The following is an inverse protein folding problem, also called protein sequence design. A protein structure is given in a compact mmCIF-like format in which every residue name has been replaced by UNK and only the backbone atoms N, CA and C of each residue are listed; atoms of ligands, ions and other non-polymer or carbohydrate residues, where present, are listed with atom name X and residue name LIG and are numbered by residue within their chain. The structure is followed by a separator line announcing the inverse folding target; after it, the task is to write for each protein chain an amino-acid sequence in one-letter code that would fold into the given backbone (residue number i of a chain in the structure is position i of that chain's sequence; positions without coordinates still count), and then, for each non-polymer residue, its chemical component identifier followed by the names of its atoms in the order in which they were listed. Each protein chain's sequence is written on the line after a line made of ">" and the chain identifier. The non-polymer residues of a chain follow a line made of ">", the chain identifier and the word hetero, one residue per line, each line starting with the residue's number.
data_IF_195077107884
#
_entry.id   IF_195077107884
#
_cell.length_a   1.000
_cell.length_b   1.000
_cell.length_c   1.000
_cell.angle_alpha   90.00
_cell.angle_beta   90.00
_cell.angle_gamma   90.00
#
_symmetry.space_group_name_H-M   'P 1'
#
loop_
_entity.id
_entity.type
_entity.pdbx_description
1 polymer ?
#
# COMPACT_ATOMS: atom_id res chain seq x y z
N UNK A 1 -9.88 5.70 -6.11
CA UNK A 1 -8.97 6.20 -5.70
C UNK A 1 -7.99 5.74 -6.86
N UNK A 2 -6.89 6.64 -7.27
CA UNK A 2 -5.94 6.07 -8.37
C UNK A 2 -4.54 5.73 -7.79
N UNK A 3 -3.62 4.94 -8.54
CA UNK A 3 -2.02 5.21 -8.51
C UNK A 3 -1.67 5.20 -9.43
N UNK A 4 -0.65 5.86 -9.73
CA UNK A 4 -0.45 6.50 -10.86
C UNK A 4 1.62 6.28 -10.87
N UNK A 5 1.77 5.82 -12.14
CA UNK A 5 3.71 6.67 -12.43
C UNK A 5 4.09 7.55 -13.27
N UNK A 6 3.27 8.08 -13.29
CA UNK A 6 3.27 9.39 -14.27
C UNK A 6 2.74 9.26 -16.06
N UNK A 7 2.20 7.89 -16.09
CA UNK A 7 2.34 7.78 -17.42
C UNK A 7 1.21 6.97 -17.51
N UNK A 8 0.92 5.88 -16.71
CA UNK A 8 -0.41 4.41 -16.58
C UNK A 8 -0.69 5.21 -15.73
N UNK A 9 -2.21 4.95 -15.08
CA UNK A 9 -2.97 5.19 -14.13
C UNK A 9 -3.56 3.83 -13.72
N UNK A 10 -3.74 3.34 -12.63
CA UNK A 10 -4.76 2.28 -12.56
C UNK A 10 -5.80 2.83 -11.27
N UNK A 11 -7.14 2.60 -11.92
CA UNK A 11 -7.90 3.35 -10.78
C UNK A 11 -8.34 1.95 -9.81
N UNK A 12 -8.14 2.17 -8.25
CA UNK A 12 -8.61 1.61 -7.37
C UNK A 12 -10.04 1.73 -6.84
N UNK A 13 -10.83 0.54 -6.16
CA UNK A 13 -12.23 1.06 -5.74
C UNK A 13 -12.10 1.31 -4.18
N UNK A 14 -12.85 2.91 -3.92
CA UNK A 14 -12.72 3.73 -2.65
C UNK A 14 -13.28 2.91 -1.96
N UNK A 15 -13.78 1.90 -2.07
CA UNK A 15 -14.44 0.71 -0.80
C UNK A 15 -13.57 0.30 -0.41
N UNK A 16 -12.14 0.25 -0.12
CA UNK A 16 -11.40 -0.68 0.17
C UNK A 16 -11.09 0.14 1.62
N UNK A 17 -10.48 -1.05 2.85
CA UNK A 17 -10.29 -0.58 3.79
C UNK A 17 -8.84 -0.36 4.21
N UNK A 18 -8.61 0.51 4.59
CA UNK A 18 -7.49 1.15 5.04
C UNK A 18 -7.16 0.36 6.47
N UNK A 19 -5.89 -0.44 6.23
CA UNK A 19 -5.13 -1.37 7.48
C UNK A 19 -4.65 -0.54 8.72
N UNK A 20 -3.87 0.51 8.18
CA UNK A 20 -2.89 1.33 9.29
C UNK A 20 -3.70 2.69 8.99
N UNK A 21 -5.16 3.11 9.49
CA UNK A 21 -5.82 4.83 9.14
C UNK A 21 -4.79 5.55 9.97
N UNK A 22 -4.12 4.58 11.51
CA UNK A 22 -3.44 5.76 12.30
C UNK A 22 -2.00 5.57 12.44
N UNK A 23 -1.56 6.42 11.92
CA UNK A 23 0.00 6.18 12.02
C UNK A 23 0.47 7.85 13.06
N UNK A 24 1.77 6.95 13.62
CA UNK A 24 2.05 7.76 14.85
C UNK A 24 4.08 8.35 13.91
N UNK A 25 3.29 9.69 13.56
CA UNK A 25 4.80 10.42 13.28
C UNK A 25 6.22 10.40 14.24
N UNK A 26 5.62 10.58 15.18
CA UNK A 26 6.73 10.54 16.25
C UNK A 26 7.27 9.32 16.54
N UNK A 27 8.69 9.26 16.67
CA UNK A 27 9.62 7.67 17.31
C UNK A 27 10.12 8.37 18.66
N UNK A 28 10.74 7.19 19.38
CA UNK A 28 11.43 8.06 20.31
C UNK A 28 13.00 6.62 20.40
N UNK A 29 13.90 6.74 20.52
CA UNK A 29 14.97 5.96 21.16
C UNK A 29 15.42 6.42 22.64
N UNK A 30 15.51 4.93 23.57
CA UNK A 30 15.57 5.50 24.71
C UNK A 30 17.26 4.75 25.33
N UNK A 31 17.86 5.68 26.02
CA UNK A 31 19.35 4.55 26.15
C UNK A 31 19.70 5.53 27.99
N UNK A 32 20.51 5.06 28.41
CA UNK A 32 20.98 5.68 29.49
C UNK A 32 22.93 6.10 29.72
N UNK A 33 22.76 7.59 30.25
CA UNK A 33 24.02 6.92 30.55
C UNK A 33 25.10 6.22 31.18
N UNK A 34 26.21 6.47 31.53
CA UNK A 34 27.11 5.48 32.20
C UNK A 34 26.83 5.99 33.63
N UNK A 35 26.04 7.06 34.25
CA UNK A 35 25.32 7.56 35.64
C UNK A 35 23.91 7.07 35.87
N UNK A 36 23.95 6.31 34.75
CA UNK A 36 22.38 6.17 35.01
C UNK A 36 20.57 6.87 35.00
N UNK A 37 21.41 8.27 33.78
CA UNK A 37 20.46 9.07 33.79
C UNK A 37 19.59 8.63 32.47
N UNK A 38 18.52 8.33 32.41
CA UNK A 38 17.51 8.25 30.89
C UNK A 38 17.91 9.36 30.20
N UNK A 39 18.22 9.14 28.66
CA UNK A 39 18.06 9.60 27.41
C UNK A 39 17.06 9.39 27.15
N UNK A 40 16.15 10.30 26.28
CA UNK A 40 14.82 9.94 25.53
C UNK A 40 15.31 11.22 24.53
N UNK A 41 15.25 10.10 23.21
CA UNK A 41 15.71 11.22 22.05
C UNK A 41 13.94 10.88 20.89
N UNK A 42 13.61 11.92 20.54
CA UNK A 42 12.48 11.99 19.92
C UNK A 42 12.72 13.04 18.60
N UNK A 43 11.89 12.37 17.82
CA UNK A 43 11.69 12.76 16.82
C UNK A 43 10.57 12.80 15.33
N UNK A 44 10.46 12.94 14.68
CA UNK A 44 9.18 13.11 13.66
C UNK A 44 10.08 12.31 12.29
N UNK A 45 9.28 11.33 12.05
CA UNK A 45 9.63 10.14 10.62
C UNK A 45 9.22 11.09 9.58
N UNK A 46 10.33 11.34 8.65
CA UNK A 46 10.28 12.07 7.85
C UNK A 46 9.41 11.19 6.18
N UNK A 47 9.46 9.80 6.60
CA UNK A 47 9.04 8.66 5.42
C UNK A 47 8.51 7.65 6.12
N UNK A 48 8.37 6.46 5.20
CA UNK A 48 7.88 5.32 5.41
C UNK A 48 6.62 4.39 6.29
N UNK A 49 5.61 5.89 5.99
CA UNK A 49 4.31 5.79 6.66
C UNK A 49 3.25 4.40 5.73
N UNK A 50 3.00 3.62 6.32
CA UNK A 50 2.74 2.30 5.45
C UNK A 50 1.12 2.73 5.55
N UNK A 51 0.84 2.23 3.72
CA UNK A 51 -0.49 2.56 3.66
C UNK A 51 -1.33 0.95 2.99
N UNK A 52 -1.56 0.36 3.53
CA UNK A 52 -2.39 -1.01 3.26
C UNK A 52 -3.56 -0.79 2.52
N UNK A 53 -4.05 -1.63 2.28
CA UNK A 53 -5.26 -1.17 1.21
C UNK A 53 -5.71 -2.63 1.02
N UNK A 54 -6.87 -3.30 1.58
CA UNK A 54 -7.73 -4.11 1.15
C UNK A 54 -9.12 -4.20 0.90
N UNK A 55 -9.07 -5.53 -0.19
CA UNK A 55 -10.55 -5.28 -0.71
C UNK A 55 -11.48 -6.18 0.35
N UNK A 56 -12.82 -5.87 0.72
CA UNK A 56 -13.56 -7.05 1.67
C UNK A 56 -14.28 -7.83 0.67
N UNK A 57 -14.56 -8.98 1.31
CA UNK A 57 -15.33 -10.16 0.62
C UNK A 57 -16.22 -9.91 -0.43
N UNK A 58 -17.09 -8.43 0.56
CA UNK A 58 -18.37 -8.10 -0.74
C UNK A 58 -18.36 -6.65 -1.32
N UNK A 59 -17.01 -6.01 -0.86
CA UNK A 59 -16.46 -4.63 -1.33
C UNK A 59 -15.40 -4.04 -1.70
N UNK A 60 -15.12 -3.22 -2.45
CA UNK A 60 -13.87 -2.81 -2.61
C UNK A 60 -12.72 -3.65 -3.69
N UNK A 61 -13.83 -4.33 -4.86
CA UNK A 61 -12.86 -5.52 -5.62
C UNK A 61 -12.42 -4.69 -6.78
N UNK A 62 -11.33 -4.99 -7.25
CA UNK A 62 -10.55 -4.52 -8.74
C UNK A 62 -10.69 -5.58 -9.80
N UNK A 63 -10.62 -4.91 -10.90
CA UNK A 63 -10.87 -5.73 -12.28
C UNK A 63 -8.87 -6.56 -12.33
N UNK A 64 -8.66 -7.61 -12.53
CA UNK A 64 -7.78 -8.62 -13.40
C UNK A 64 -6.71 -7.70 -13.89
N UNK A 65 -7.50 -6.97 -14.87
CA UNK A 65 -6.10 -5.96 -15.53
C UNK A 65 -5.96 -5.09 -14.64
N UNK A 66 -6.03 -4.26 -13.87
CA UNK A 66 -5.66 -3.53 -12.86
C UNK A 66 -4.43 -4.24 -12.08
N UNK A 67 -5.08 -5.51 -11.25
CA UNK A 67 -3.95 -6.48 -10.55
C UNK A 67 -2.74 -6.52 -11.50
N UNK A 68 -2.83 -7.22 -12.89
CA UNK A 68 -2.19 -7.78 -13.39
C UNK A 68 -0.77 -6.36 -13.48
N UNK A 69 -1.35 -5.29 -13.85
CA UNK A 69 -0.73 -3.59 -14.03
C UNK A 69 0.32 -3.44 -12.66
N UNK A 70 -0.30 -3.67 -11.59
CA UNK A 70 0.24 -3.44 -10.23
C UNK A 70 1.10 -4.60 -9.91
N UNK A 71 1.03 -5.46 -10.26
CA UNK A 71 2.33 -6.38 -10.25
C UNK A 71 3.27 -6.42 -11.05
N UNK A 72 3.03 -5.90 -12.34
CA UNK A 72 3.97 -5.79 -13.45
C UNK A 72 4.79 -4.09 -12.59
N UNK A 73 3.84 -3.13 -11.80
CA UNK A 73 5.03 -2.37 -11.44
C UNK A 73 5.81 -2.81 -10.36
N UNK A 74 4.97 -3.62 -9.26
CA UNK A 74 5.33 -4.44 -8.16
C UNK A 74 6.96 -4.84 -8.51
N UNK A 75 7.32 -5.27 -9.44
CA UNK A 75 8.49 -6.11 -10.03
C UNK A 75 9.16 -5.29 -10.60
N UNK A 76 9.49 -3.87 -10.59
CA UNK A 76 10.14 -2.65 -10.93
C UNK A 76 10.91 -2.28 -9.74
N UNK A 77 12.28 -2.48 -9.48
CA UNK A 77 13.03 -1.84 -8.27
C UNK A 77 12.90 0.13 -8.54
N UNK A 78 12.78 0.47 -7.36
CA UNK A 78 12.92 1.99 -7.16
C UNK A 78 12.03 2.53 -7.91
N UNK A 79 10.78 1.91 -7.93
CA UNK A 79 9.49 2.51 -8.82
C UNK A 79 8.70 3.72 -7.56
N UNK A 80 8.48 4.41 -8.29
CA UNK A 80 8.14 5.95 -7.47
C UNK A 80 6.31 5.70 -8.12
N UNK A 81 5.05 5.75 -7.39
CA UNK A 81 4.42 5.93 -7.81
C UNK A 81 3.54 7.04 -6.98
N UNK A 82 2.41 7.26 -7.47
CA UNK A 82 1.60 8.54 -6.94
C UNK A 82 0.24 8.03 -6.60
N UNK A 83 -0.27 7.94 -5.23
CA UNK A 83 -1.65 7.68 -4.86
C UNK A 83 -2.22 9.22 -4.88
N UNK A 84 -3.17 9.06 -5.35
CA UNK A 84 -4.34 9.97 -5.65
C UNK A 84 -5.54 9.73 -4.41
N UNK A 85 -5.77 9.73 -3.59
CA UNK A 85 -6.98 9.76 -2.65
C UNK A 85 -7.76 11.03 -2.11
N UNK A 86 -8.67 11.25 -2.05
CA UNK A 86 -10.01 11.95 -1.24
C UNK A 86 -8.84 13.62 -1.71
N UNK A 87 -8.81 13.87 -2.41
CA UNK A 87 -8.51 14.90 -3.72
C UNK A 87 -6.51 15.39 -3.20
N UNK A 88 -6.09 14.56 -2.24
CA UNK A 88 -4.84 14.05 -1.80
C UNK A 88 -3.47 13.72 -2.76
N UNK A 89 -2.75 13.53 -3.04
CA UNK A 89 -1.55 12.56 -3.81
C UNK A 89 -0.36 12.79 -2.60
N UNK A 90 0.00 11.25 -2.49
CA UNK A 90 1.06 10.63 -1.63
C UNK A 90 1.74 10.36 -2.66
N UNK A 91 2.91 10.46 -2.48
CA UNK A 91 4.14 9.60 -3.08
C UNK A 91 4.32 8.42 -1.72
N UNK A 92 4.34 7.32 -3.08
CA UNK A 92 4.70 6.45 -2.26
C UNK A 92 5.79 5.16 -3.39
N UNK A 93 6.03 4.37 -2.69
CA UNK A 93 6.27 2.95 -3.29
C UNK A 93 5.61 1.70 -2.90
N UNK A 94 6.19 0.53 -3.09
CA UNK A 94 5.40 -0.73 -2.52
C UNK A 94 6.39 -0.92 -1.61
N UNK A 95 5.41 -1.64 -0.12
CA UNK A 95 6.06 -1.95 0.95
C UNK A 95 6.58 -3.69 0.50
N UNK A 96 7.46 -4.15 0.65
CA UNK A 96 7.94 -5.50 0.83
C UNK A 96 8.34 -5.95 1.83
N UNK A 97 8.33 -5.23 2.87
CA UNK A 97 8.61 -5.74 4.62
C UNK A 97 7.96 -6.45 5.21
N UNK A 98 5.95 -6.08 4.66
CA UNK A 98 5.30 -6.27 5.03
C UNK A 98 4.23 -7.75 4.72
N UNK A 99 4.73 -8.46 3.82
CA UNK A 99 5.01 -9.25 2.74
C UNK A 99 4.70 -9.07 0.99
N UNK A 100 4.02 -9.87 0.52
CA UNK A 100 3.59 -9.40 -1.10
C UNK A 100 3.07 -8.14 -1.07
N UNK A 101 3.37 -7.51 -1.81
CA UNK A 101 3.37 -5.96 -2.07
C UNK A 101 2.03 -5.82 -2.86
N UNK A 102 1.78 -6.55 -3.58
CA UNK A 102 0.49 -6.93 -4.38
C UNK A 102 -0.15 -8.49 -4.11
N UNK A 103 -0.94 -8.58 -3.57
CA UNK A 103 -1.62 -9.96 -3.05
C UNK A 103 -3.05 -9.69 -3.18
N UNK A 104 -3.46 -10.86 -4.60
CA UNK A 104 -4.70 -10.76 -4.86
C UNK A 104 -4.96 -12.14 -5.17
N UNK A 105 -6.60 -12.82 -4.85
CA UNK A 105 -7.59 -13.69 -5.31
C UNK A 105 -8.96 -13.36 -6.22
N UNK A 106 -8.95 -14.21 -6.83
CA UNK A 106 -10.61 -14.26 -7.83
C UNK A 106 -11.51 -13.86 -6.29
N UNK A 107 -12.78 -13.50 -6.82
CA UNK A 107 -13.62 -13.32 -6.23
C UNK A 107 -15.18 -14.63 -6.36
N UNK A 108 -14.79 -14.88 -7.42
CA UNK A 108 -15.36 -16.17 -8.05
C UNK A 108 -14.29 -17.07 -8.54
N UNK A 109 -13.88 -18.35 -7.80
CA UNK A 109 -13.22 -19.10 -8.54
C UNK A 109 -14.23 -20.30 -9.71
N UNK A 110 -13.69 -19.60 -10.97
CA UNK A 110 -14.47 -20.38 -12.15
C UNK A 110 -13.89 -21.04 -12.44
N UNK A 111 -14.35 -22.65 -13.26
CA UNK A 111 -13.19 -23.34 -13.96
C UNK A 111 -12.85 -23.26 -15.19
N UNK A 112 -13.13 -21.79 -15.59
CA UNK A 112 -12.86 -21.36 -16.89
C UNK A 112 -11.92 -20.59 -16.94
N UNK A 113 -11.07 -19.91 -18.34
CA UNK A 113 -10.19 -19.55 -18.24
C UNK A 113 -10.41 -18.05 -17.77
N UNK A 114 -9.02 -17.26 -17.04
CA UNK A 114 -9.27 -16.32 -16.46
C UNK A 114 -9.58 -14.94 -17.16
N UNK A 115 -10.42 -14.01 -16.98
CA UNK A 115 -10.49 -12.98 -18.18
C UNK A 115 -10.23 -11.36 -17.39
N UNK A 116 -9.65 -10.46 -17.86
CA UNK A 116 -8.78 -9.38 -17.60
C UNK A 116 -10.36 -8.45 -16.48
N UNK A 117 -11.42 -8.81 -16.65
CA UNK A 117 -12.21 -8.46 -15.93
C UNK A 117 -13.00 -9.33 -14.89
N UNK A 118 -12.66 -10.24 -14.68
CA UNK A 118 -12.73 -10.66 -13.13
C UNK A 118 -12.63 -9.72 -12.52
N UNK A 119 -13.31 -9.86 -11.45
CA UNK A 119 -13.26 -9.46 -10.24
C UNK A 119 -12.25 -10.08 -9.28
N UNK A 120 -11.22 -9.24 -8.12
CA UNK A 120 -10.48 -9.62 -7.88
C UNK A 120 -10.62 -8.87 -5.81
N UNK A 121 -10.04 -9.87 -5.21
CA UNK A 121 -10.11 -9.22 -3.72
C UNK A 121 -8.30 -8.71 -4.00
N UNK A 122 -8.21 -7.88 -3.75
CA UNK A 122 -6.73 -7.12 -3.72
C UNK A 122 -6.30 -6.48 -2.32
N UNK A 123 -4.82 -7.26 -1.97
CA UNK A 123 -4.63 -6.24 -0.72
C UNK A 123 -3.53 -5.76 -1.60
N UNK A 124 -3.26 -4.34 -1.50
CA UNK A 124 -2.01 -3.64 -1.73
C UNK A 124 -1.12 -2.92 -0.64
N UNK A 125 0.17 -3.61 -0.46
CA UNK A 125 0.99 -2.27 0.92
C UNK A 125 1.72 -1.84 -0.01
N UNK A 126 1.50 -0.46 0.63
CA UNK A 126 2.57 0.39 0.01
C UNK A 126 3.28 1.47 1.26
N UNK A 127 4.01 2.14 1.05
CA UNK A 127 5.08 2.88 1.68
C UNK A 127 5.14 4.36 1.03
N UNK A 128 4.68 5.17 1.97
CA UNK A 128 4.79 6.88 1.73
C UNK A 128 6.53 7.33 1.80
N UNK A 129 6.99 7.90 0.73
CA UNK A 129 8.31 8.40 0.64
C UNK A 129 8.29 9.95 0.40
#
# INVERSE_FOLDING_TARGET
>A
MILSDGTTAVTLSDDMTELQPYWQPVDQAISYTLTGALLVDESIKQAGRPMTFQSQPDTGWVPRAAVDQLQAWASQPGIRLKLTRHGQDYPVTFNRQDGQAVEARPVLELAVSPRQNDWMLLTIRLLGI
#
